data_IF_689618906837
#
_entry.id   IF_689618906837
#
_cell.length_a   1.000
_cell.length_b   1.000
_cell.length_c   1.000
_cell.angle_alpha   90.00
_cell.angle_beta   90.00
_cell.angle_gamma   90.00
#
_symmetry.space_group_name_H-M   'P 1'
#
loop_
_entity.id
_entity.type
_entity.pdbx_description
1 polymer ?
#
# COMPACT_ATOMS: atom_id res chain seq x y z
N UNK A 1 17.34 2.26 -21.52
CA UNK A 1 16.63 2.08 -20.66
C UNK A 1 16.14 0.88 -19.36
N UNK A 2 16.54 0.36 -18.74
CA UNK A 2 16.30 -0.69 -17.82
C UNK A 2 14.90 -0.09 -17.75
N UNK A 3 14.24 -1.59 -16.97
CA UNK A 3 12.77 -1.76 -16.85
C UNK A 3 13.01 -2.48 -15.69
N UNK A 4 12.51 -2.12 -15.02
CA UNK A 4 12.43 -2.55 -12.85
C UNK A 4 11.38 -2.86 -12.64
N UNK A 5 11.04 -4.26 -11.81
CA UNK A 5 9.98 -4.57 -11.02
C UNK A 5 10.22 -4.72 -9.79
N UNK A 6 9.50 -4.48 -9.12
CA UNK A 6 9.66 -5.09 -7.69
C UNK A 6 8.60 -6.05 -6.96
N UNK A 7 8.91 -6.54 -6.54
CA UNK A 7 7.87 -7.76 -5.64
C UNK A 7 8.21 -7.35 -4.06
N UNK A 8 7.03 -7.35 -3.13
CA UNK A 8 6.67 -7.40 -1.98
C UNK A 8 6.02 -8.34 -1.50
N UNK A 9 6.00 -8.74 -0.36
CA UNK A 9 5.50 -10.26 0.41
C UNK A 9 5.65 -10.45 1.51
N UNK A 10 4.45 -10.94 2.16
CA UNK A 10 5.05 -12.15 3.54
C UNK A 10 5.91 -12.74 3.54
N UNK A 11 6.16 -13.52 2.87
CA UNK A 11 7.16 -14.35 2.31
C UNK A 11 8.52 -14.76 1.91
N UNK A 12 9.29 -14.41 2.14
CA UNK A 12 10.52 -15.17 1.21
C UNK A 12 10.28 -16.32 1.08
N UNK A 13 10.50 -16.47 -0.45
CA UNK A 13 10.90 -18.05 -0.97
C UNK A 13 12.44 -18.27 -0.90
N UNK A 14 12.52 -19.17 -0.18
CA UNK A 14 13.83 -19.69 -1.15
C UNK A 14 14.36 -20.26 -2.28
N UNK A 15 15.45 -19.67 -2.57
CA UNK A 15 15.91 -20.73 -3.96
C UNK A 15 15.27 -22.00 -4.39
N UNK A 16 15.24 -22.95 -3.92
CA UNK A 16 14.49 -24.43 -4.11
C UNK A 16 13.68 -24.04 -4.03
N UNK A 17 12.31 -23.47 -3.71
CA UNK A 17 10.84 -22.60 -4.02
C UNK A 17 10.51 -21.64 -5.49
N UNK A 18 11.82 -20.76 -5.72
CA UNK A 18 11.53 -19.97 -6.92
C UNK A 18 11.97 -20.96 -8.23
N UNK A 19 13.05 -21.95 -8.18
CA UNK A 19 12.99 -22.20 -8.95
C UNK A 19 11.95 -23.25 -10.01
N UNK A 20 11.21 -23.83 -9.72
CA UNK A 20 10.20 -24.82 -9.54
C UNK A 20 9.35 -23.35 -10.85
N UNK A 21 8.99 -22.37 -10.01
CA UNK A 21 8.12 -20.84 -10.47
C UNK A 21 9.06 -20.55 -11.96
N UNK A 22 10.25 -20.85 -11.99
CA UNK A 22 10.72 -20.20 -12.92
C UNK A 22 10.86 -21.21 -14.46
N UNK A 23 10.76 -22.74 -13.63
CA UNK A 23 10.95 -23.57 -15.12
C UNK A 23 9.15 -23.61 -15.89
N UNK A 24 8.85 -23.41 -14.38
CA UNK A 24 6.81 -23.64 -14.89
C UNK A 24 6.50 -22.08 -15.92
N UNK A 25 7.19 -21.12 -15.82
CA UNK A 25 7.13 -20.19 -16.51
C UNK A 25 8.37 -20.18 -18.09
N UNK A 26 8.85 -21.59 -18.23
CA UNK A 26 10.02 -21.87 -19.57
C UNK A 26 11.05 -20.80 -19.80
N UNK A 27 11.61 -21.00 -17.75
CA UNK A 27 12.86 -19.72 -17.59
C UNK A 27 13.46 -20.75 -17.74
N UNK A 28 14.86 -20.27 -17.05
CA UNK A 28 16.49 -21.04 -16.47
C UNK A 28 17.26 -19.99 -15.85
N UNK A 29 17.84 -20.59 -15.12
CA UNK A 29 18.84 -19.79 -14.35
C UNK A 29 19.88 -20.15 -14.88
N UNK A 30 20.38 -19.40 -15.70
CA UNK A 30 22.48 -19.13 -16.11
C UNK A 30 23.34 -19.39 -14.88
N UNK A 31 24.31 -20.41 -14.59
CA UNK A 31 25.41 -20.36 -13.93
C UNK A 31 25.60 -19.51 -12.81
N UNK A 32 25.16 -19.41 -11.68
CA UNK A 32 25.53 -18.60 -10.42
C UNK A 32 26.48 -18.13 -9.99
N UNK A 33 27.62 -18.24 -10.88
CA UNK A 33 29.00 -17.97 -11.06
C UNK A 33 29.14 -16.05 -10.49
N UNK A 34 28.07 -15.47 -10.12
CA UNK A 34 28.41 -13.79 -9.43
C UNK A 34 28.95 -15.15 -7.47
N UNK A 35 29.94 -14.12 -7.40
CA UNK A 35 30.61 -14.67 -5.80
C UNK A 35 29.66 -14.51 -4.87
N UNK A 36 28.32 -13.28 -5.20
CA UNK A 36 27.18 -13.34 -3.98
C UNK A 36 26.38 -14.29 -4.64
N UNK A 37 25.55 -15.21 -4.08
CA UNK A 37 24.15 -16.22 -4.18
C UNK A 37 23.20 -14.95 -4.27
N UNK A 38 23.25 -13.77 -4.61
CA UNK A 38 22.06 -12.35 -4.55
C UNK A 38 21.26 -12.44 -5.39
N UNK A 39 21.54 -12.41 -6.73
CA UNK A 39 21.12 -12.40 -7.79
C UNK A 39 21.29 -13.46 -8.85
N UNK A 40 20.60 -13.74 -9.36
CA UNK A 40 20.04 -14.74 -10.72
C UNK A 40 20.24 -14.16 -12.00
N UNK A 41 20.61 -14.30 -13.41
CA UNK A 41 20.78 -14.75 -14.46
C UNK A 41 19.56 -15.15 -15.06
N UNK A 42 18.67 -14.35 -15.34
CA UNK A 42 17.61 -15.99 -15.68
C UNK A 42 17.33 -15.60 -17.25
N UNK A 43 16.84 -16.79 -18.09
CA UNK A 43 17.10 -17.08 -19.71
C UNK A 43 16.28 -17.98 -19.86
N UNK A 44 15.77 -17.79 -20.95
CA UNK A 44 14.77 -18.43 -21.80
C UNK A 44 14.95 -19.09 -22.89
N UNK A 45 14.22 -20.08 -23.59
CA UNK A 45 14.39 -20.98 -24.10
C UNK A 45 15.59 -22.05 -24.51
N UNK A 46 15.56 -22.68 -25.64
CA UNK A 46 16.95 -23.69 -25.74
C UNK A 46 17.80 -23.11 -26.13
N UNK A 47 18.31 -22.13 -27.12
CA UNK A 47 19.51 -20.98 -26.76
C UNK A 47 19.62 -19.72 -25.81
N UNK A 48 18.84 -20.57 -24.39
CA UNK A 48 19.45 -19.79 -23.28
C UNK A 48 19.82 -18.07 -23.52
N UNK A 49 18.77 -17.24 -24.13
CA UNK A 49 18.79 -16.25 -24.35
C UNK A 49 18.11 -15.55 -23.19
N UNK A 50 19.31 -14.42 -23.12
CA UNK A 50 19.02 -13.38 -21.38
C UNK A 50 17.23 -13.00 -21.62
N UNK A 51 16.86 -12.76 -20.22
CA UNK A 51 15.41 -12.72 -20.22
C UNK A 51 15.43 -11.22 -19.07
N UNK A 52 15.81 -11.99 -17.47
CA UNK A 52 16.19 -10.53 -16.89
C UNK A 52 17.10 -10.99 -15.75
N UNK A 53 17.43 -9.96 -14.94
CA UNK A 53 18.22 -10.75 -13.38
C UNK A 53 17.18 -10.73 -12.41
N UNK A 54 16.92 -11.28 -11.34
CA UNK A 54 16.26 -11.53 -10.22
C UNK A 54 17.06 -11.55 -9.32
N UNK A 55 16.98 -10.54 -7.93
CA UNK A 55 18.00 -10.95 -6.95
C UNK A 55 16.94 -11.62 -5.75
N UNK A 56 17.30 -12.49 -5.08
CA UNK A 56 17.04 -13.38 -3.98
C UNK A 56 16.10 -12.35 -2.97
N UNK A 57 15.27 -12.95 -1.79
CA UNK A 57 14.81 -11.94 -1.35
C UNK A 57 15.50 -11.29 -0.05
N UNK A 58 15.73 -10.57 0.18
CA UNK A 58 16.29 -9.53 1.34
C UNK A 58 14.84 -9.19 2.09
N UNK A 59 14.74 -9.10 3.35
CA UNK A 59 14.12 -9.02 4.33
C UNK A 59 13.82 -7.27 4.45
N UNK A 60 12.94 -6.80 3.77
CA UNK A 60 11.93 -5.65 4.22
C UNK A 60 11.96 -4.72 5.31
N UNK A 61 12.60 -3.06 5.75
CA UNK A 61 12.02 -2.74 7.24
C UNK A 61 10.96 -2.11 6.36
N UNK A 62 9.79 -1.72 7.52
CA UNK A 62 8.95 -0.74 7.44
C UNK A 62 9.13 0.42 6.69
N UNK A 63 10.16 1.41 6.67
CA UNK A 63 10.69 2.41 5.66
C UNK A 63 11.45 2.48 4.56
N UNK A 64 11.27 0.91 4.03
CA UNK A 64 11.65 0.29 2.66
C UNK A 64 10.65 0.13 1.98
N UNK A 65 9.33 0.15 2.76
CA UNK A 65 8.25 -0.46 1.87
C UNK A 65 7.82 1.12 1.30
N UNK A 66 7.12 1.24 -0.35
CA UNK A 66 6.77 2.11 -0.66
C UNK A 66 5.20 2.04 -0.22
N UNK A 67 4.66 3.27 -0.08
CA UNK A 67 3.50 4.05 0.16
C UNK A 67 2.03 3.40 -0.99
N UNK A 68 2.55 2.78 -2.09
CA UNK A 68 1.40 2.27 -2.79
C UNK A 68 1.28 0.79 -2.55
N UNK A 69 2.50 0.20 -2.06
CA UNK A 69 1.96 -0.98 -1.28
C UNK A 69 1.71 -1.38 -0.02
N UNK A 70 2.33 -0.56 0.70
CA UNK A 70 1.56 -0.04 2.24
C UNK A 70 -0.12 0.14 2.19
N UNK A 71 -0.55 0.80 1.19
CA UNK A 71 -2.05 0.71 0.78
C UNK A 71 -2.24 -0.44 0.30
N UNK A 72 -2.02 -1.43 -0.24
CA UNK A 72 -1.84 -2.51 -1.07
C UNK A 72 -1.91 -4.14 0.55
N UNK A 73 -1.03 -3.88 1.02
CA UNK A 73 -0.61 -5.11 1.94
C UNK A 73 -0.32 -4.34 3.20
N UNK A 74 -0.60 -5.90 4.45
CA UNK A 74 -0.34 -5.53 5.53
C UNK A 74 1.06 -6.07 6.17
N UNK A 75 1.35 -7.16 5.87
CA UNK A 75 1.95 -8.27 5.83
C UNK A 75 3.66 -7.94 5.31
N UNK A 76 4.02 -6.93 4.56
CA UNK A 76 5.41 -6.83 3.66
C UNK A 76 6.28 -7.03 4.68
N UNK A 77 7.06 -7.95 4.34
CA UNK A 77 8.43 -8.48 5.37
C UNK A 77 9.72 -8.78 4.18
N UNK A 78 9.29 -9.22 2.85
CA UNK A 78 10.19 -9.22 2.18
C UNK A 78 10.55 -8.40 0.66
N UNK A 79 11.25 -8.92 0.08
CA UNK A 79 11.17 -7.69 -1.34
C UNK A 79 12.34 -8.48 -2.32
N UNK A 80 12.05 -8.74 -3.39
CA UNK A 80 12.46 -9.20 -4.38
C UNK A 80 12.76 -8.12 -5.71
N UNK A 81 13.82 -7.74 -6.21
CA UNK A 81 13.89 -7.20 -7.78
C UNK A 81 14.07 -7.31 -8.50
N UNK A 82 13.23 -7.46 -10.00
CA UNK A 82 13.74 -7.76 -11.08
C UNK A 82 14.07 -6.84 -12.30
N UNK A 83 14.73 -6.82 -13.00
CA UNK A 83 15.73 -6.03 -13.82
C UNK A 83 15.68 -6.62 -14.94
N UNK A 84 15.01 -5.95 -16.16
CA UNK A 84 14.93 -6.03 -17.50
C UNK A 84 16.08 -5.16 -18.03
N UNK A 85 17.40 -5.88 -18.65
CA UNK A 85 18.24 -4.53 -19.11
C UNK A 85 17.54 -3.74 -20.86
N UNK A 86 18.06 -2.85 -20.96
CA UNK A 86 17.19 -2.08 -22.03
C UNK A 86 17.80 -2.63 -23.38
N UNK A 87 18.45 -3.42 -23.56
CA UNK A 87 18.89 -3.97 -24.53
C UNK A 87 17.56 -5.54 -25.15
N UNK A 88 16.87 -5.46 -24.28
CA UNK A 88 16.52 -6.52 -23.51
C UNK A 88 14.65 -6.49 -23.76
N UNK A 89 14.29 -5.43 -24.43
CA UNK A 89 13.15 -4.68 -24.02
C UNK A 89 12.12 -5.78 -24.52
N UNK A 90 12.33 -6.67 -25.35
CA UNK A 90 11.20 -7.83 -25.57
C UNK A 90 10.76 -8.67 -24.88
N UNK A 91 11.60 -8.71 -23.75
CA UNK A 91 11.69 -9.89 -22.89
C UNK A 91 10.51 -9.23 -21.19
N UNK A 92 10.31 -7.54 -21.34
CA UNK A 92 9.47 -7.24 -20.10
C UNK A 92 7.98 -7.92 -19.86
N UNK A 93 7.38 -8.40 -21.37
CA UNK A 93 6.26 -8.92 -20.84
C UNK A 93 6.41 -10.53 -19.84
N UNK A 94 7.54 -10.69 -20.39
CA UNK A 94 7.89 -12.33 -19.51
C UNK A 94 8.12 -12.47 -18.23
N UNK A 95 9.11 -11.28 -18.00
CA UNK A 95 9.91 -10.57 -16.51
C UNK A 95 8.19 -10.29 -15.67
N UNK A 96 6.94 -9.45 -16.17
CA UNK A 96 6.03 -9.27 -15.60
C UNK A 96 5.08 -10.11 -15.34
N UNK A 97 5.20 -11.08 -16.33
CA UNK A 97 4.61 -12.38 -16.03
C UNK A 97 4.83 -13.39 -15.02
N UNK A 98 6.50 -13.40 -14.86
CA UNK A 98 7.34 -14.39 -13.87
C UNK A 98 6.72 -13.44 -12.38
N UNK A 99 7.08 -11.86 -12.58
CA UNK A 99 6.86 -11.07 -11.45
C UNK A 99 5.33 -11.27 -10.41
N UNK A 100 4.61 -11.06 -11.56
CA UNK A 100 2.82 -12.14 -10.83
C UNK A 100 2.97 -13.10 -10.09
N UNK A 101 3.25 -14.40 -10.86
CA UNK A 101 3.94 -15.58 -10.35
C UNK A 101 4.65 -15.55 -8.94
N UNK A 102 5.67 -14.86 -9.07
CA UNK A 102 6.69 -14.60 -8.13
C UNK A 102 5.59 -14.15 -6.91
N UNK A 103 5.00 -12.69 -7.19
CA UNK A 103 4.11 -12.35 -5.96
C UNK A 103 2.69 -13.05 -5.44
N UNK A 104 2.06 -13.60 -6.54
CA UNK A 104 1.52 -14.71 -5.62
C UNK A 104 2.02 -15.75 -5.28
N UNK A 105 3.00 -16.71 -5.58
CA UNK A 105 3.53 -17.44 -4.67
C UNK A 105 4.17 -17.03 -2.85
N UNK A 106 4.18 -15.87 -3.27
CA UNK A 106 4.96 -15.07 -1.89
C UNK A 106 3.92 -14.39 -0.56
N UNK A 107 2.45 -14.35 -1.60
CA UNK A 107 1.59 -13.30 -1.14
C UNK A 107 2.09 -12.42 -1.08
N UNK A 108 2.10 -11.51 -1.99
CA UNK A 108 2.64 -10.23 -2.26
C UNK A 108 2.14 -9.69 -3.28
N UNK A 109 2.73 -8.75 -3.66
CA UNK A 109 2.35 -7.23 -4.31
C UNK A 109 3.60 -7.09 -5.25
N UNK A 110 2.97 -6.64 -6.63
CA UNK A 110 4.06 -6.15 -8.00
C UNK A 110 3.95 -4.94 -7.32
N UNK A 111 4.70 -3.88 -7.68
CA UNK A 111 5.40 -2.79 -8.00
C UNK A 111 5.99 -2.86 -9.20
N UNK A 112 5.46 -2.26 -10.25
CA UNK A 112 5.94 -1.52 -11.95
C UNK A 112 6.51 0.07 -11.37
N UNK A 113 7.77 0.21 -11.12
CA UNK A 113 8.64 1.25 -11.20
C UNK A 113 8.63 2.30 -11.78
N UNK A 114 8.29 1.77 -13.62
CA UNK A 114 7.89 2.72 -14.30
C UNK A 114 6.59 3.26 -14.50
N UNK A 115 5.65 2.74 -13.98
CA UNK A 115 4.38 3.32 -14.16
C UNK A 115 3.46 3.37 -12.74
N UNK A 116 4.43 2.83 -11.70
CA UNK A 116 3.65 2.83 -10.26
C UNK A 116 2.56 2.31 -9.99
N UNK A 117 2.45 0.90 -10.83
CA UNK A 117 0.93 0.27 -11.13
C UNK A 117 1.50 -0.61 -10.11
N UNK A 118 0.37 -1.51 -8.87
CA UNK A 118 0.23 -1.98 -8.01
C UNK A 118 -0.47 -3.64 -8.67
N UNK A 119 0.14 -4.62 -8.79
CA UNK A 119 -0.55 -5.59 -9.00
C UNK A 119 -0.51 -6.76 -7.70
N UNK A 120 -1.58 -7.39 -7.35
CA UNK A 120 -1.54 -8.76 -6.34
C UNK A 120 -3.00 -9.27 -6.80
N UNK A 121 -2.42 -10.70 -6.59
CA UNK A 121 -3.90 -11.61 -6.84
C UNK A 121 -4.89 -11.37 -5.33
N UNK A 122 -5.76 -10.70 -5.50
CA UNK A 122 -6.68 -10.25 -4.84
C UNK A 122 -6.23 -9.47 -3.63
N UNK A 123 -7.16 -9.03 -2.57
CA UNK A 123 -7.19 -8.15 -1.65
C UNK A 123 -6.04 -8.77 -0.34
N UNK A 124 -5.41 -8.10 -0.28
CA UNK A 124 -3.87 -8.68 0.47
C UNK A 124 -4.30 -7.34 1.84
N UNK A 125 -4.95 -6.78 2.19
CA UNK A 125 -5.11 -5.74 3.21
C UNK A 125 -6.73 -5.59 3.60
N UNK A 126 -6.58 -6.17 4.55
CA UNK A 126 -8.17 -6.93 5.22
C UNK A 126 -7.85 -6.58 6.65
N UNK A 127 -9.25 -5.97 7.13
CA UNK A 127 -9.22 -6.21 8.86
C UNK A 127 -10.33 -7.77 9.15
N UNK A 128 -9.56 -7.84 9.99
CA UNK A 128 -10.01 -8.53 10.76
C UNK A 128 -11.46 -8.94 11.15
N UNK A 129 -12.63 -9.91 10.85
CA UNK A 129 -13.96 -9.55 11.14
C UNK A 129 -14.16 -9.22 13.06
N UNK A 130 -14.55 -8.16 13.46
CA UNK A 130 -14.63 -7.91 14.99
C UNK A 130 -16.44 -8.11 14.92
N UNK A 131 -16.17 -9.12 15.82
CA UNK A 131 -17.70 -10.02 16.23
C UNK A 131 -18.62 -8.51 16.70
N UNK A 132 -19.84 -9.29 16.97
CA UNK A 132 -20.89 -8.24 17.12
C UNK A 132 -20.94 -7.97 18.92
N UNK A 133 -20.87 -6.84 19.40
CA UNK A 133 -21.43 -6.74 20.68
C UNK A 133 -20.27 -5.32 21.71
N UNK A 134 -19.98 -5.44 22.11
CA UNK A 134 -18.92 -4.46 23.05
C UNK A 134 -17.97 -4.32 22.86
N UNK A 135 -17.40 -3.50 22.02
CA UNK A 135 -16.04 -3.22 21.21
C UNK A 135 -14.90 -2.49 22.11
N UNK A 136 -13.75 -2.41 22.27
CA UNK A 136 -12.97 -1.53 22.52
C UNK A 136 -12.84 -1.23 20.96
N UNK A 137 -12.33 -0.07 21.15
CA UNK A 137 -11.64 1.41 20.27
C UNK A 137 -10.23 2.04 20.83
N UNK A 138 -9.77 2.57 20.07
CA UNK A 138 -8.83 3.40 20.02
C UNK A 138 -9.12 4.46 19.29
N UNK A 139 -8.65 6.02 19.83
CA UNK A 139 -8.80 7.20 19.33
C UNK A 139 -7.83 8.09 19.44
N UNK A 140 -6.96 8.17 18.15
CA UNK A 140 -5.77 8.92 17.67
C UNK A 140 -6.22 10.01 17.59
N UNK A 141 -5.35 11.26 17.92
CA UNK A 141 -5.97 12.95 17.84
C UNK A 141 -4.56 13.23 17.76
N UNK A 142 -4.29 13.90 16.45
CA UNK A 142 -3.54 14.91 15.77
C UNK A 142 -3.83 16.36 16.44
N UNK A 143 -2.70 17.50 16.85
CA UNK A 143 -3.02 18.55 17.14
C UNK A 143 -2.24 19.18 15.91
N UNK A 144 -3.21 20.34 15.77
CA UNK A 144 -2.27 21.09 14.32
C UNK A 144 -2.50 22.47 14.31
N UNK A 145 -1.29 23.38 14.60
CA UNK A 145 -1.05 24.79 14.73
C UNK A 145 -2.25 25.37 13.25
N UNK A 146 -3.10 26.34 13.64
CA UNK A 146 -3.67 26.94 12.54
C UNK A 146 -2.63 27.84 11.73
N UNK A 147 -2.70 27.78 10.51
CA UNK A 147 -1.46 28.61 9.32
C UNK A 147 0.11 27.93 9.47
N UNK A 148 0.15 27.06 9.68
CA UNK A 148 1.26 26.64 9.30
C UNK A 148 1.04 25.43 8.39
N UNK A 149 -0.06 25.18 7.53
CA UNK A 149 -0.57 24.48 6.33
C UNK A 149 -0.50 25.56 5.18
N UNK A 150 0.12 24.59 3.85
CA UNK A 150 0.34 25.42 2.73
C UNK A 150 -1.16 24.66 1.59
N UNK A 151 -2.10 23.60 2.64
CA UNK A 151 -3.25 23.28 2.16
C UNK A 151 -4.11 23.24 3.29
N UNK A 152 -5.34 22.34 2.91
CA UNK A 152 -6.33 22.29 3.93
C UNK A 152 -5.97 21.27 4.38
N UNK A 153 -6.36 20.90 6.04
CA UNK A 153 -6.16 19.60 6.99
C UNK A 153 -6.98 18.40 5.75
N UNK A 154 -8.23 18.36 5.12
CA UNK A 154 -8.72 17.47 4.05
C UNK A 154 -7.95 17.02 3.47
N UNK A 155 -7.07 17.63 2.29
CA UNK A 155 -6.47 17.56 1.15
C UNK A 155 -5.21 16.51 2.13
N UNK A 156 -4.40 17.12 2.83
CA UNK A 156 -3.14 15.95 3.82
C UNK A 156 -4.01 14.89 4.32
N UNK A 157 -5.18 14.53 4.94
CA UNK A 157 -5.81 13.45 4.98
C UNK A 157 -5.88 12.53 3.71
N UNK A 158 -6.65 12.97 2.74
CA UNK A 158 -6.56 11.94 1.57
C UNK A 158 -5.60 11.39 1.02
N UNK A 159 -4.43 12.33 0.96
CA UNK A 159 -2.84 12.41 0.32
C UNK A 159 -2.66 11.00 1.75
N UNK A 160 -2.36 10.87 2.70
CA UNK A 160 -1.95 10.12 3.92
C UNK A 160 -2.63 9.08 3.76
N UNK A 161 -4.18 9.45 3.99
CA UNK A 161 -5.03 8.15 3.75
C UNK A 161 -4.68 7.40 2.83
N UNK A 162 -4.69 7.60 1.55
CA UNK A 162 -4.42 6.63 0.10
C UNK A 162 -3.28 6.13 0.59
N UNK A 163 -2.24 6.80 0.89
CA UNK A 163 -1.05 5.86 1.05
C UNK A 163 -0.72 5.14 1.98
N UNK A 164 -1.03 5.18 3.58
CA UNK A 164 -0.38 5.28 4.60
C UNK A 164 -1.88 3.94 5.57
N UNK A 165 -3.11 4.69 5.15
CA UNK A 165 -4.26 4.07 5.74
C UNK A 165 -5.51 3.99 5.10
N UNK A 166 -6.29 3.28 3.64
CA UNK A 166 -6.56 3.86 3.02
C UNK A 166 -8.15 3.33 4.01
N UNK A 167 -8.42 2.52 4.74
CA UNK A 167 -9.36 2.41 5.19
C UNK A 167 -9.69 4.03 6.01
N UNK A 168 -8.80 4.49 6.57
CA UNK A 168 -9.33 5.89 7.24
C UNK A 168 -9.80 6.89 6.09
N UNK A 169 -9.82 6.89 4.95
CA UNK A 169 -10.11 7.37 3.78
C UNK A 169 -11.91 7.84 3.81
N UNK A 170 -12.70 9.01 4.26
CA UNK A 170 -14.24 9.07 4.34
C UNK A 170 -14.92 7.99 3.18
N UNK A 171 -16.08 7.34 3.48
CA UNK A 171 -16.65 6.85 2.93
C UNK A 171 -18.21 7.41 3.14
N UNK A 172 -18.36 8.00 4.03
CA UNK A 172 -19.68 8.90 3.93
C UNK A 172 -18.85 10.30 5.13
N UNK A 173 -19.51 11.22 4.87
CA UNK A 173 -19.04 12.70 5.45
C UNK A 173 -20.25 13.83 5.44
N UNK A 174 -20.23 15.16 6.55
CA UNK A 174 -21.23 15.74 7.41
C UNK A 174 -20.74 16.31 8.52
N UNK A 175 -21.74 17.17 8.65
CA UNK A 175 -21.35 18.25 9.99
C UNK A 175 -22.51 18.21 11.10
N UNK A 176 -23.35 17.17 10.69
CA UNK A 176 -24.74 16.47 11.48
C UNK A 176 -24.64 15.23 11.01
N UNK A 177 -25.14 14.05 12.05
CA UNK A 177 -25.94 13.27 11.62
C UNK A 177 -27.26 13.07 11.39
N UNK A 178 -27.77 11.81 10.37
CA UNK A 178 -26.60 11.30 9.43
C UNK A 178 -26.05 11.78 8.54
N UNK A 179 -24.85 11.59 8.40
CA UNK A 179 -23.93 11.85 7.45
C UNK A 179 -24.11 11.97 5.67
N UNK A 180 -24.30 12.65 5.34
CA UNK A 180 -25.09 12.94 4.01
C UNK A 180 -24.58 12.64 2.79
N UNK A 181 -23.42 13.07 2.84
CA UNK A 181 -22.58 13.01 1.51
C UNK A 181 -21.71 11.43 1.28
N UNK A 182 -20.91 11.25 0.31
CA UNK A 182 -20.68 10.27 -0.10
C UNK A 182 -19.23 10.58 -0.88
N UNK A 183 -17.58 10.48 -0.26
CA UNK A 183 -16.52 10.79 -1.17
C UNK A 183 -16.87 9.75 -2.66
N UNK A 184 -17.18 8.60 -2.63
CA UNK A 184 -16.96 8.36 -3.84
C UNK A 184 -18.39 8.65 -4.84
N UNK A 185 -18.93 9.28 -4.46
CA UNK A 185 -20.04 9.76 -5.55
C UNK A 185 -19.53 11.46 -5.95
N UNK A 186 -19.26 11.91 -4.53
CA UNK A 186 -18.76 13.48 -4.44
C UNK A 186 -17.51 13.75 -5.09
N UNK A 187 -16.51 12.62 -4.88
CA UNK A 187 -15.13 12.93 -5.49
C UNK A 187 -14.66 13.31 -4.53
N UNK A 188 -13.28 13.38 -4.36
CA UNK A 188 -12.21 13.96 -3.73
C UNK A 188 -11.70 15.48 -3.41
N UNK A 189 -12.14 16.24 -4.40
CA UNK A 189 -12.33 17.50 -4.36
C UNK A 189 -13.75 18.25 -3.93
N UNK A 190 -14.79 17.85 -3.62
CA UNK A 190 -15.93 18.16 -3.60
C UNK A 190 -15.79 17.96 -1.80
N UNK A 191 -14.88 16.73 -1.25
CA UNK A 191 -14.68 16.51 -0.21
C UNK A 191 -13.98 17.96 0.82
N UNK A 192 -12.95 18.27 -0.17
CA UNK A 192 -12.06 19.28 0.25
C UNK A 192 -12.71 20.24 0.54
N UNK A 193 -13.14 20.96 -0.85
CA UNK A 193 -14.17 22.35 -0.61
C UNK A 193 -15.56 22.12 0.47
N UNK A 194 -15.89 21.18 0.43
CA UNK A 194 -16.78 20.96 1.84
C UNK A 194 -16.14 20.95 3.42
N UNK A 195 -14.84 20.50 3.59
CA UNK A 195 -14.37 20.63 4.94
C UNK A 195 -13.85 22.34 4.98
N UNK A 196 -13.14 22.80 3.82
CA UNK A 196 -12.86 24.26 3.72
C UNK A 196 -14.09 25.35 3.95
N UNK A 197 -15.34 24.79 3.86
CA UNK A 197 -16.48 25.96 3.83
C UNK A 197 -17.62 25.32 5.16
N UNK A 198 -17.84 24.39 5.13
CA UNK A 198 -18.32 23.64 6.68
C UNK A 198 -17.55 24.73 8.00
N UNK A 199 -19.06 25.04 8.65
CA UNK A 199 -18.36 25.59 10.15
C UNK A 199 -18.49 24.31 10.88
N UNK A 200 -17.24 24.69 12.27
CA UNK A 200 -17.03 23.66 12.95
C UNK A 200 -15.96 22.39 12.92
N UNK A 201 -17.02 21.51 12.63
CA UNK A 201 -16.07 20.50 12.62
C UNK A 201 -17.10 19.26 11.58
N UNK A 202 -16.32 19.06 10.62
CA UNK A 202 -16.77 17.60 10.26
C UNK A 202 -16.67 16.42 10.62
N UNK A 203 -17.54 15.40 10.43
CA UNK A 203 -17.48 14.09 11.17
C UNK A 203 -17.39 13.13 9.60
N UNK A 204 -16.78 12.04 9.68
CA UNK A 204 -16.48 10.98 8.79
C UNK A 204 -16.70 9.43 9.29
N UNK A 205 -17.10 8.82 8.66
CA UNK A 205 -17.11 7.33 8.51
C UNK A 205 -16.27 6.74 7.73
N UNK A 206 -15.03 5.83 8.10
CA UNK A 206 -13.95 5.10 7.46
C UNK A 206 -15.09 3.30 7.20
N UNK A 207 -13.69 2.96 6.60
CA UNK A 207 -13.96 1.12 6.32
C UNK A 207 -13.40 0.78 7.32
N UNK A 208 -13.82 -0.67 8.22
CA UNK A 208 -13.06 -1.41 8.97
C UNK A 208 -11.58 -1.66 8.88
N UNK A 209 -10.35 -1.04 9.73
CA UNK A 209 -10.89 -1.42 11.47
C UNK A 209 -11.19 0.19 11.56
N UNK A 210 -11.34 1.72 11.18
CA UNK A 210 -12.27 2.44 11.02
C UNK A 210 -13.31 2.97 10.96
N UNK A 211 -13.82 3.07 12.47
CA UNK A 211 -15.42 3.15 12.14
C UNK A 211 -15.61 5.10 12.10
N UNK A 212 -15.08 6.14 12.93
CA UNK A 212 -15.65 7.46 12.96
C UNK A 212 -13.97 8.03 12.81
N UNK A 213 -13.93 9.16 12.39
CA UNK A 213 -13.34 10.32 12.12
C UNK A 213 -13.61 11.74 12.13
N UNK A 214 -13.03 12.84 12.53
CA UNK A 214 -13.28 14.17 12.16
C UNK A 214 -12.14 14.89 11.92
N UNK A 215 -12.49 15.78 10.97
CA UNK A 215 -11.89 16.98 10.80
C UNK A 215 -12.60 18.71 11.53
N UNK A 216 -11.48 19.79 12.13
CA UNK A 216 -11.85 20.48 12.30
C UNK A 216 -11.61 21.28 11.00
N UNK A 217 -12.78 22.22 10.84
CA UNK A 217 -13.35 22.66 9.48
C UNK A 217 -13.72 24.06 9.52
N UNK A 218 -13.39 25.10 8.67
CA UNK A 218 -13.77 26.67 8.47
C UNK A 218 -12.83 27.47 8.54
N UNK A 219 -12.87 28.38 8.20
CA UNK A 219 -11.99 29.68 9.05
C UNK A 219 -12.25 30.41 10.30
N UNK A 220 -13.38 30.35 10.67
CA UNK A 220 -14.32 30.54 12.40
C UNK A 220 -13.53 29.55 13.56
N UNK A 221 -12.81 28.44 13.41
CA UNK A 221 -11.99 27.86 14.43
C UNK A 221 -11.50 28.75 14.85
N UNK A 222 -11.62 29.42 15.90
CA UNK A 222 -11.17 30.50 16.67
C UNK A 222 -10.23 30.24 17.58
N UNK A 223 -9.53 29.30 17.17
CA UNK A 223 -8.05 29.11 18.42
C UNK A 223 -6.73 29.04 17.30
N UNK A 224 -5.46 28.99 18.01
CA UNK A 224 -4.22 28.64 17.35
C UNK A 224 -3.86 27.32 17.18
N UNK A 225 -5.03 26.32 17.16
CA UNK A 225 -4.86 25.24 17.47
C UNK A 225 -5.86 24.36 16.55
N UNK A 226 -5.82 23.41 15.94
CA UNK A 226 -6.70 22.59 15.04
C UNK A 226 -6.93 21.27 15.95
N UNK A 227 -8.26 20.55 15.96
CA UNK A 227 -7.52 19.10 16.07
C UNK A 227 -8.65 18.31 15.24
N UNK A 228 -7.75 17.13 14.83
CA UNK A 228 -8.52 15.85 13.63
C UNK A 228 -8.25 14.67 14.63
N UNK A 229 -9.53 13.70 14.51
CA UNK A 229 -9.50 12.76 15.38
C UNK A 229 -9.70 11.36 14.26
N UNK A 230 -9.24 10.22 14.65
CA UNK A 230 -9.70 8.72 14.56
C UNK A 230 -9.86 7.68 15.12
N UNK A 231 -11.03 7.01 15.08
CA UNK A 231 -11.67 6.12 15.85
C UNK A 231 -11.52 4.72 15.15
N UNK A 232 -10.99 3.96 15.87
CA UNK A 232 -11.06 2.64 14.93
C UNK A 232 -11.42 1.32 16.28
N UNK A 233 -11.08 0.40 15.87
CA UNK A 233 -11.50 -0.82 16.83
C UNK A 233 -10.43 -1.52 17.36
N UNK A 234 -10.07 -1.77 18.25
CA UNK A 234 -8.65 -2.32 19.28
C UNK A 234 -8.44 -3.62 18.76
N UNK A 235 -9.21 -4.46 18.53
CA UNK A 235 -9.17 -5.35 18.16
C UNK A 235 -8.20 -5.92 16.96
N UNK A 236 -8.20 -5.24 15.77
CA UNK A 236 -7.42 -5.46 14.59
C UNK A 236 -6.20 -4.64 14.74
N UNK A 237 -6.04 -4.06 16.16
CA UNK A 237 -4.48 -3.65 16.47
C UNK A 237 -3.69 -4.78 16.87
N UNK A 238 -4.27 -5.56 17.55
CA UNK A 238 -3.72 -6.78 18.20
C UNK A 238 -2.95 -7.79 17.36
N UNK A 239 -3.49 -7.84 16.09
CA UNK A 239 -2.56 -8.44 15.31
C UNK A 239 -1.21 -7.71 14.27
N UNK A 240 -0.44 -8.33 14.58
CA UNK A 240 1.24 -7.79 13.85
C UNK A 240 1.32 -6.56 12.48
N UNK A 241 0.12 -7.52 11.72
CA UNK A 241 -0.06 -7.16 10.35
C UNK A 241 -0.41 -5.74 10.31
N UNK A 242 -1.74 -5.34 11.34
CA UNK A 242 -2.11 -4.37 11.13
C UNK A 242 -0.99 -3.36 11.91
N UNK A 243 -0.44 -3.36 12.97
CA UNK A 243 0.90 -2.68 14.03
C UNK A 243 1.65 -2.47 13.31
N UNK A 244 2.71 -3.39 12.24
CA UNK A 244 3.80 -3.44 11.47
C UNK A 244 3.49 -2.04 9.65
N UNK A 245 2.10 -1.83 9.41
CA UNK A 245 1.76 -1.04 8.51
C UNK A 245 1.22 0.02 8.69
N UNK A 246 0.95 0.46 10.10
CA UNK A 246 1.06 1.80 10.38
C UNK A 246 1.89 2.54 10.83
#
# INVERSE_FOLDING_TARGET
>A
MSYDLQVYAERGLTAENIRPLLADAGLAVEDASLPSGEAWTVVRGATRKYSFTLALPVRAEPEDVHGEVTAAALDVSYFYELLVEGSSATEIPHAIRFARRLAEAANGVLLDQQTNKIWSRGSLRQAPRVDSGLVSTVEVRWYVRTGDDDGTAADAWLKLGRRHLPEALPRRYGTVEPLGHRLEEDGPDAFVRFVREADGTVFFKGNRPITDGSLAAGPTYGGTMQSHSLTLLAEPLAEDSWRTAL
#
